data_IF_406722480461
#
_entry.id   IF_406722480461
#
_cell.length_a   1.000
_cell.length_b   1.000
_cell.length_c   1.000
_cell.angle_alpha   90.00
_cell.angle_beta   90.00
_cell.angle_gamma   90.00
#
_symmetry.space_group_name_H-M   'P 1'
#
loop_
_entity.id
_entity.type
_entity.pdbx_description
1 polymer ?
#
# COMPACT_ATOMS: atom_id res chain seq x y z
N UNK A 1 12.07 1.57 -8.61
CA UNK A 1 13.19 2.23 -7.69
C UNK A 1 12.14 2.44 -6.08
N UNK A 2 10.99 3.48 -6.20
CA UNK A 2 10.42 3.82 -4.99
C UNK A 2 9.43 2.19 -4.50
N UNK A 3 9.52 1.05 -5.61
CA UNK A 3 8.56 0.18 -5.01
C UNK A 3 9.42 -0.84 -4.28
N UNK A 4 10.73 -0.76 -4.24
CA UNK A 4 11.56 -1.21 -3.34
C UNK A 4 11.12 -0.88 -2.13
N UNK A 5 11.27 -0.26 -1.97
CA UNK A 5 11.69 0.79 -0.04
C UNK A 5 10.92 0.35 0.40
N UNK A 6 9.49 -0.55 0.41
CA UNK A 6 8.66 -0.95 1.12
C UNK A 6 9.62 -2.16 2.47
N UNK A 7 10.54 -2.64 1.37
CA UNK A 7 11.43 -3.47 2.15
C UNK A 7 12.60 -2.67 3.33
N UNK A 8 12.48 -1.38 2.85
CA UNK A 8 13.82 -0.92 3.76
C UNK A 8 13.47 -0.79 5.57
N UNK A 9 12.89 -0.24 5.75
CA UNK A 9 12.12 -1.05 7.25
C UNK A 9 12.52 -2.14 7.63
N UNK A 10 12.15 -3.29 7.65
CA UNK A 10 12.19 -5.04 7.15
C UNK A 10 14.14 -4.75 7.34
N UNK A 11 14.89 -3.69 7.27
CA UNK A 11 16.53 -4.16 7.66
C UNK A 11 17.09 -2.83 8.40
N UNK A 12 16.34 -2.07 9.00
CA UNK A 12 16.36 -0.71 9.75
C UNK A 12 16.43 0.16 9.35
N UNK A 13 15.89 0.83 8.14
CA UNK A 13 15.86 1.85 7.73
C UNK A 13 14.65 2.48 8.55
N UNK A 14 14.87 3.53 9.69
CA UNK A 14 14.02 4.41 10.30
C UNK A 14 14.36 5.67 10.03
N UNK A 15 14.10 6.50 9.12
CA UNK A 15 14.20 7.82 8.72
C UNK A 15 13.69 8.75 9.67
N UNK A 16 12.44 8.79 10.56
CA UNK A 16 12.16 9.41 11.54
C UNK A 16 11.87 8.52 12.57
N UNK A 17 11.66 9.41 14.11
CA UNK A 17 11.48 8.78 15.36
C UNK A 17 9.53 8.75 15.34
N UNK A 18 9.14 8.55 16.43
CA UNK A 18 7.63 8.42 16.67
C UNK A 18 7.01 10.26 16.61
N UNK A 19 7.68 10.97 17.46
CA UNK A 19 7.47 12.34 16.89
C UNK A 19 7.82 13.08 15.81
N UNK A 20 8.46 12.51 14.80
CA UNK A 20 8.68 12.84 13.53
C UNK A 20 9.81 13.68 13.09
N UNK A 21 11.02 13.63 13.95
CA UNK A 21 12.88 13.72 13.98
C UNK A 21 13.24 13.20 13.44
N UNK A 22 14.31 13.89 12.68
CA UNK A 22 14.89 12.92 11.40
C UNK A 22 15.88 11.76 12.63
N UNK A 23 16.19 10.20 12.12
CA UNK A 23 17.29 9.70 12.99
C UNK A 23 18.71 9.01 11.77
N UNK A 24 19.54 9.04 12.52
CA UNK A 24 20.45 8.38 11.86
C UNK A 24 20.19 7.14 10.84
N UNK A 25 20.02 6.44 9.78
CA UNK A 25 19.66 5.40 9.75
C UNK A 25 20.76 5.16 8.33
N UNK A 26 22.03 5.62 8.39
CA UNK A 26 23.15 5.06 7.87
C UNK A 26 22.90 3.57 7.76
N UNK A 27 23.36 3.16 8.84
CA UNK A 27 23.59 2.06 9.13
C UNK A 27 22.75 0.32 8.76
N UNK A 28 21.02 1.11 8.70
CA UNK A 28 19.98 0.66 8.28
C UNK A 28 19.67 0.96 6.53
N UNK A 29 20.48 1.49 5.95
CA UNK A 29 20.51 1.95 4.87
C UNK A 29 21.74 0.85 4.01
N UNK A 30 22.96 0.31 4.52
CA UNK A 30 23.59 -0.31 4.06
C UNK A 30 23.55 -2.05 4.58
N UNK A 31 22.55 -2.03 5.66
CA UNK A 31 22.27 -3.18 5.62
C UNK A 31 21.00 -3.34 4.51
N UNK A 32 20.14 -2.55 4.05
CA UNK A 32 19.09 -2.74 3.42
C UNK A 32 19.28 -2.89 1.56
N UNK A 33 20.53 -2.11 1.40
CA UNK A 33 21.13 -2.26 0.04
C UNK A 33 22.31 -3.64 0.14
N UNK A 34 22.97 -4.07 1.27
CA UNK A 34 23.49 -5.09 1.43
C UNK A 34 22.21 -6.10 0.56
N UNK A 35 21.42 -6.32 1.28
CA UNK A 35 20.32 -6.80 0.91
C UNK A 35 19.39 -7.08 -0.14
N UNK A 36 19.51 -6.05 -1.06
CA UNK A 36 18.80 -5.42 -2.13
C UNK A 36 19.90 -5.95 -3.20
N UNK A 37 21.31 -6.23 -2.79
CA UNK A 37 22.23 -6.71 -3.86
C UNK A 37 22.57 -7.99 -4.02
N UNK A 38 21.94 -8.72 -2.50
CA UNK A 38 22.01 -10.49 -2.44
C UNK A 38 21.06 -10.93 -3.13
N UNK A 39 19.29 -9.83 -3.30
CA UNK A 39 18.13 -10.29 -3.66
C UNK A 39 18.46 -10.51 -5.25
N UNK A 40 18.99 -9.58 -5.82
CA UNK A 40 19.16 -9.37 -7.50
C UNK A 40 19.98 -10.84 -7.56
N UNK A 41 21.07 -11.40 -6.67
CA UNK A 41 22.04 -12.12 -7.36
C UNK A 41 21.66 -13.71 -6.54
N UNK A 42 20.20 -13.74 -6.28
CA UNK A 42 19.38 -14.72 -5.79
C UNK A 42 18.73 -15.74 -6.57
N UNK A 43 18.88 -16.85 -7.03
CA UNK A 43 17.78 -17.40 -8.17
C UNK A 43 16.39 -17.72 -7.79
N UNK A 44 15.66 -16.96 -8.21
CA UNK A 44 14.04 -17.14 -8.65
C UNK A 44 13.62 -15.94 -7.86
N UNK A 45 14.12 -14.86 -7.51
CA UNK A 45 13.98 -13.38 -7.67
C UNK A 45 14.00 -12.86 -8.87
N UNK A 46 13.31 -12.27 -9.58
CA UNK A 46 12.96 -11.19 -10.36
C UNK A 46 12.52 -9.69 -9.68
N UNK A 47 13.44 -8.88 -10.32
CA UNK A 47 13.36 -8.02 -9.66
C UNK A 47 13.52 -6.91 -11.14
N UNK A 48 12.81 -5.94 -11.51
CA UNK A 48 12.51 -5.42 -12.68
C UNK A 48 11.95 -3.58 -12.87
N UNK A 49 12.31 -2.34 -12.84
CA UNK A 49 11.71 -1.71 -12.88
C UNK A 49 10.13 -1.28 -13.77
N UNK A 50 9.86 -1.96 -15.13
CA UNK A 50 9.14 -2.38 -15.35
C UNK A 50 7.90 -2.64 -14.56
N UNK A 51 6.92 -1.98 -13.54
CA UNK A 51 5.95 -2.98 -12.97
C UNK A 51 4.89 -3.64 -13.85
N UNK A 52 4.65 -3.17 -15.02
CA UNK A 52 3.69 -3.86 -16.33
C UNK A 52 4.05 -5.27 -16.49
N UNK A 53 5.89 -5.07 -16.70
CA UNK A 53 6.00 -6.14 -16.94
C UNK A 53 6.09 -7.52 -15.95
N UNK A 54 6.13 -7.07 -14.83
CA UNK A 54 5.92 -7.64 -13.59
C UNK A 54 4.95 -8.32 -13.23
N UNK A 55 3.56 -7.60 -13.28
CA UNK A 55 2.40 -7.37 -13.33
C UNK A 55 1.99 -8.33 -14.64
N UNK A 56 2.24 -8.51 -15.74
CA UNK A 56 2.14 -9.21 -16.57
C UNK A 56 2.50 -10.71 -16.38
N UNK A 57 3.80 -10.97 -15.85
CA UNK A 57 4.14 -12.15 -16.04
C UNK A 57 3.24 -12.85 -14.72
N UNK A 58 3.14 -12.16 -13.70
CA UNK A 58 2.13 -12.34 -12.32
C UNK A 58 0.86 -12.55 -13.24
N UNK A 59 -0.22 -12.27 -13.83
CA UNK A 59 -1.33 -12.84 -14.12
C UNK A 59 -0.90 -13.69 -15.05
N UNK A 60 0.11 -14.00 -15.84
CA UNK A 60 0.23 -15.01 -17.54
C UNK A 60 0.47 -16.31 -16.08
N UNK A 61 0.72 -16.04 -15.08
CA UNK A 61 1.26 -17.57 -14.14
C UNK A 61 2.88 -17.47 -14.22
N UNK A 62 3.49 -16.93 -14.51
CA UNK A 62 4.73 -17.33 -15.11
C UNK A 62 5.66 -16.74 -13.56
N UNK A 63 5.23 -15.97 -12.19
CA UNK A 63 5.85 -15.94 -11.43
C UNK A 63 4.45 -16.20 -10.43
N UNK A 64 5.18 -16.94 -8.89
CA UNK A 64 3.91 -17.20 -8.05
C UNK A 64 3.69 -16.26 -6.75
N UNK A 65 4.53 -15.21 -6.84
CA UNK A 65 4.75 -13.86 -6.00
C UNK A 65 4.84 -12.60 -6.94
N UNK A 66 4.29 -11.57 -6.24
CA UNK A 66 4.20 -10.10 -6.92
C UNK A 66 4.06 -9.19 -5.46
N UNK A 67 4.73 -8.46 -6.12
CA UNK A 67 4.98 -6.90 -4.83
C UNK A 67 4.39 -6.09 -5.26
N UNK A 68 2.83 -5.43 -5.76
CA UNK A 68 2.09 -4.46 -6.49
C UNK A 68 1.39 -3.46 -5.29
N UNK A 69 0.74 -2.31 -6.11
CA UNK A 69 0.18 -1.55 -5.07
C UNK A 69 -2.03 -2.36 -5.12
N UNK A 70 -1.91 -2.01 -3.34
CA UNK A 70 -3.60 -1.95 -3.40
C UNK A 70 -4.94 -1.76 -4.36
N UNK A 71 -3.83 -0.54 -5.25
CA UNK A 71 -5.05 0.06 -6.16
C UNK A 71 -5.45 -1.10 -7.25
N UNK A 72 -4.24 -1.82 -7.30
CA UNK A 72 -4.32 -2.84 -8.77
C UNK A 72 -5.83 -4.14 -8.05
N UNK A 73 -5.74 -4.21 -6.67
CA UNK A 73 -6.98 -5.10 -6.23
C UNK A 73 -7.62 -5.35 -7.17
N UNK A 74 -8.20 -4.55 -7.40
CA UNK A 74 -9.70 -4.83 -8.32
C UNK A 74 -9.09 -5.74 -9.80
N UNK A 75 -8.45 -4.74 -10.36
CA UNK A 75 -7.70 -5.60 -11.63
C UNK A 75 -6.96 -7.27 -11.38
N UNK A 76 -6.35 -7.18 -10.62
CA UNK A 76 -5.78 -8.00 -10.25
C UNK A 76 -6.67 -9.60 -9.85
N UNK A 77 -7.94 -8.91 -9.12
CA UNK A 77 -8.91 -9.83 -8.62
C UNK A 77 -9.87 -9.99 -10.55
N UNK A 78 -10.06 -9.46 -11.09
CA UNK A 78 -11.27 -9.75 -12.15
C UNK A 78 -10.39 -10.32 -13.38
N UNK A 79 -9.14 -10.72 -12.93
CA UNK A 79 -8.28 -11.40 -13.57
C UNK A 79 -8.34 -12.79 -12.91
N UNK A 80 -7.55 -13.16 -11.96
CA UNK A 80 -7.48 -14.38 -11.20
C UNK A 80 -8.60 -15.22 -10.30
N UNK A 81 -9.33 -13.97 -10.21
CA UNK A 81 -10.58 -13.83 -8.73
C UNK A 81 -10.08 -15.38 -7.59
N UNK A 82 -10.69 -16.18 -7.39
CA UNK A 82 -10.29 -17.40 -6.25
C UNK A 82 -9.16 -18.01 -6.19
N UNK A 83 -7.82 -17.68 -7.75
CA UNK A 83 -6.69 -17.64 -7.63
C UNK A 83 -5.86 -16.88 -6.95
N UNK A 84 -6.58 -15.27 -6.44
CA UNK A 84 -5.82 -14.56 -6.13
C UNK A 84 -5.20 -14.65 -4.23
N UNK A 85 -4.44 -14.30 -4.04
CA UNK A 85 -4.34 -14.23 -2.25
C UNK A 85 -3.29 -13.27 -2.37
N UNK A 86 -3.54 -12.36 -1.01
CA UNK A 86 -2.72 -10.96 -0.76
C UNK A 86 -2.43 -11.30 0.51
N UNK A 87 -1.24 -11.06 0.97
CA UNK A 87 -0.31 -11.54 2.08
C UNK A 87 0.59 -10.16 2.62
N UNK A 88 0.39 -9.98 3.65
CA UNK A 88 1.77 -8.43 4.27
C UNK A 88 2.81 -9.15 3.80
N UNK A 89 3.44 -7.75 3.42
CA UNK A 89 4.86 -7.36 2.85
C UNK A 89 5.97 -8.94 3.39
N UNK A 90 6.64 -9.24 3.35
CA UNK A 90 7.99 -10.03 3.60
C UNK A 90 8.74 -9.63 5.21
N UNK A 91 8.53 -9.36 6.12
CA UNK A 91 9.42 -9.30 7.35
C UNK A 91 10.80 -9.15 7.13
N UNK A 92 12.05 -8.46 7.58
CA UNK A 92 13.04 -8.86 8.05
C UNK A 92 13.84 -8.84 9.33
N UNK A 93 15.15 -9.08 8.86
CA UNK A 93 15.92 -9.15 10.33
C UNK A 93 15.80 -7.88 11.38
N UNK A 94 14.98 -6.56 11.10
CA UNK A 94 14.74 -5.56 11.60
C UNK A 94 13.04 -5.57 11.58
N UNK A 95 12.59 -6.44 11.37
CA UNK A 95 11.12 -6.68 11.79
C UNK A 95 10.39 -6.58 10.64
N UNK A 96 8.99 -6.03 10.61
CA UNK A 96 7.94 -5.81 9.24
C UNK A 96 8.56 -5.00 8.66
N UNK A 97 8.02 -5.19 7.02
CA UNK A 97 7.96 -4.16 6.03
C UNK A 97 7.07 -2.59 6.69
N UNK A 98 7.59 -1.41 5.55
CA UNK A 98 7.06 -0.48 5.86
C UNK A 98 7.04 0.32 4.63
N UNK A 99 5.94 -0.04 3.70
CA UNK A 99 5.73 0.41 2.57
C UNK A 99 5.24 2.06 2.41
N UNK A 100 5.92 2.61 1.57
CA UNK A 100 5.11 4.34 1.58
C UNK A 100 3.47 4.24 1.64
N UNK A 101 3.15 4.79 2.34
CA UNK A 101 1.35 4.84 2.53
C UNK A 101 1.43 6.13 1.62
N UNK A 102 0.38 5.65 0.41
CA UNK A 102 -0.26 7.20 -0.35
C UNK A 102 -1.53 6.96 -0.51
N UNK A 103 -2.32 8.13 -0.08
CA UNK A 103 -3.71 8.53 0.20
C UNK A 103 -4.08 8.98 -1.01
N UNK A 104 -5.43 9.27 -1.00
CA UNK A 104 -6.75 10.05 -1.67
C UNK A 104 -6.42 11.08 -1.16
N UNK A 105 -7.30 12.18 -1.17
CA UNK A 105 -7.68 13.30 -0.52
C UNK A 105 -8.29 14.33 -1.75
N UNK A 106 -9.45 14.82 -0.97
CA UNK A 106 -9.98 15.80 -1.38
C UNK A 106 -9.89 17.41 -0.91
N UNK A 107 -9.09 18.01 -1.92
CA UNK A 107 -8.31 19.15 -2.10
C UNK A 107 -9.77 20.38 -2.17
N UNK A 108 -9.67 21.44 -1.06
CA UNK A 108 -10.51 22.69 -1.54
C UNK A 108 -9.94 23.89 -2.07
N UNK A 109 -10.57 24.63 -3.29
CA UNK A 109 -9.41 25.64 -3.67
C UNK A 109 -9.89 26.56 -2.76
N UNK A 110 -8.83 27.26 -2.32
CA UNK A 110 -9.06 28.23 -1.03
C UNK A 110 -9.64 29.54 -1.64
N UNK A 111 -9.67 30.00 -2.95
CA UNK A 111 -10.51 31.21 -3.46
C UNK A 111 -11.62 31.17 -4.28
N UNK A 112 -12.42 30.18 -3.43
CA UNK A 112 -13.54 29.65 -3.71
C UNK A 112 -14.57 30.39 -2.72
N UNK A 113 -15.92 30.93 -3.33
CA UNK A 113 -16.62 32.16 -2.16
C UNK A 113 -16.64 31.11 -0.98
N UNK A 114 -17.35 31.96 -0.38
CA UNK A 114 -17.78 30.78 1.68
C UNK A 114 -18.61 30.12 1.10
N UNK A 115 -20.01 30.25 0.75
CA UNK A 115 -20.28 29.67 0.58
C UNK A 115 -20.45 28.03 -0.37
N UNK A 116 -19.11 28.28 -1.03
CA UNK A 116 -18.62 27.12 -1.81
C UNK A 116 -17.93 26.52 -1.38
N UNK A 117 -17.26 26.90 -0.12
CA UNK A 117 -16.16 26.05 0.54
C UNK A 117 -17.10 25.05 1.48
N UNK A 118 -18.33 25.73 2.38
CA UNK A 118 -18.96 25.12 2.75
C UNK A 118 -20.03 24.07 2.43
N UNK A 119 -20.35 23.92 0.98
CA UNK A 119 -21.07 23.00 0.34
C UNK A 119 -19.62 21.84 0.30
N UNK A 120 -18.73 22.20 -0.47
CA UNK A 120 -17.31 21.57 -1.25
C UNK A 120 -17.37 20.95 0.72
N UNK A 121 -16.91 21.54 1.87
CA UNK A 121 -16.86 20.41 3.01
C UNK A 121 -17.95 19.71 3.92
N UNK A 122 -19.35 20.22 3.51
CA UNK A 122 -20.25 18.92 3.43
C UNK A 122 -19.95 17.44 2.41
N UNK A 123 -20.03 18.05 1.10
CA UNK A 123 -19.46 16.94 0.30
C UNK A 123 -18.69 15.76 0.53
N UNK A 124 -17.33 16.39 0.95
CA UNK A 124 -15.94 16.29 1.79
C UNK A 124 -16.18 15.37 2.92
N UNK A 125 -16.78 15.40 3.85
CA UNK A 125 -17.10 14.47 5.08
C UNK A 125 -18.52 13.84 4.51
N UNK A 126 -19.39 13.75 4.34
CA UNK A 126 -19.78 12.86 3.25
C UNK A 126 -19.46 11.82 2.37
N UNK A 127 -18.43 11.95 1.70
CA UNK A 127 -17.31 10.99 0.90
C UNK A 127 -16.56 9.89 1.64
N UNK A 128 -15.93 11.06 2.94
CA UNK A 128 -15.58 10.31 3.59
C UNK A 128 -15.80 9.96 4.68
N UNK A 129 -17.01 9.37 5.09
CA UNK A 129 -17.91 9.16 6.30
C UNK A 129 -17.40 7.33 6.35
N UNK A 130 -18.07 7.00 7.16
CA UNK A 130 -17.51 5.43 7.37
C UNK A 130 -18.31 4.68 6.59
N UNK A 131 -19.89 4.99 6.33
CA UNK A 131 -20.89 4.43 5.69
C UNK A 131 -20.33 4.65 3.97
N UNK A 132 -19.78 5.90 3.41
CA UNK A 132 -19.56 5.67 1.90
C UNK A 132 -18.11 5.12 1.39
N UNK A 133 -17.22 4.79 2.45
CA UNK A 133 -16.08 4.47 2.25
C UNK A 133 -16.27 2.87 2.69
N UNK A 134 -17.08 2.48 3.54
CA UNK A 134 -17.75 1.16 3.19
C UNK A 134 -18.14 0.77 1.93
N UNK A 135 -19.23 2.12 1.32
CA UNK A 135 -19.76 1.56 -0.18
C UNK A 135 -18.36 1.06 -0.95
N UNK A 136 -17.44 2.21 -0.76
CA UNK A 136 -16.20 2.32 -2.18
C UNK A 136 -15.60 1.44 -1.95
N UNK A 137 -15.39 0.37 -0.73
CA UNK A 137 -14.32 -1.24 -0.35
C UNK A 137 -15.35 -1.72 -1.02
N UNK A 138 -16.89 -1.68 -0.90
CA UNK A 138 -17.41 -3.03 -1.38
C UNK A 138 -17.83 -3.28 -2.85
N UNK A 139 -17.43 -1.65 -3.48
CA UNK A 139 -18.32 -1.61 -4.51
C UNK A 139 -16.52 -1.86 -5.82
N UNK A 140 -15.59 -1.51 -4.77
CA UNK A 140 -14.47 -1.22 -5.90
C UNK A 140 -12.81 -1.54 -4.82
N UNK A 141 -12.82 -2.06 -4.19
CA UNK A 141 -11.99 -2.86 -2.97
C UNK A 141 -10.56 -1.58 -2.69
N UNK A 142 -11.46 0.18 -2.13
CA UNK A 142 -10.88 0.99 -1.91
C UNK A 142 -10.60 0.69 -0.33
N UNK A 143 -9.30 0.65 -0.15
CA UNK A 143 -8.98 0.63 1.49
C UNK A 143 -9.14 1.91 1.73
N UNK A 144 -10.23 1.96 2.77
CA UNK A 144 -10.79 2.60 3.83
C UNK A 144 -9.63 3.41 4.47
N UNK A 145 -9.87 4.96 4.61
CA UNK A 145 -8.72 5.70 5.67
C UNK A 145 -9.43 5.68 6.74
N UNK A 146 -10.58 6.06 6.91
CA UNK A 146 -11.32 6.35 7.99
C UNK A 146 -11.42 5.24 9.25
N UNK A 147 -10.51 4.72 9.91
CA UNK A 147 -10.03 4.06 10.83
C UNK A 147 -11.52 3.33 11.33
N UNK A 148 -12.69 3.73 11.35
CA UNK A 148 -14.20 3.83 12.08
C UNK A 148 -15.14 2.85 10.79
N UNK A 149 -14.52 2.86 9.69
CA UNK A 149 -14.71 1.39 8.96
C UNK A 149 -14.96 0.48 9.33
N UNK A 150 -15.18 -0.08 9.27
CA UNK A 150 -15.27 -2.01 9.72
C UNK A 150 -15.14 -2.54 8.73
N UNK A 151 -14.26 -3.35 8.82
CA UNK A 151 -14.09 -4.47 7.59
C UNK A 151 -14.21 -5.56 8.12
N UNK A 152 -15.09 -6.67 6.84
CA UNK A 152 -15.07 -8.21 7.81
C UNK A 152 -14.13 -8.76 7.08
N UNK A 153 -13.29 -9.34 7.75
CA UNK A 153 -12.03 -9.95 7.03
C UNK A 153 -12.65 -11.45 6.41
N UNK A 154 -13.80 -11.85 6.46
CA UNK A 154 -14.10 -13.20 6.37
C UNK A 154 -14.94 -12.74 4.81
N UNK A 155 -15.22 -11.18 4.56
CA UNK A 155 -15.96 -10.51 3.27
C UNK A 155 -14.97 -10.41 2.94
N UNK A 156 -14.04 -9.36 2.93
CA UNK A 156 -12.76 -8.71 2.05
C UNK A 156 -11.38 -8.96 2.67
N UNK A 157 -10.88 -10.34 2.87
CA UNK A 157 -9.76 -10.72 3.33
C UNK A 157 -8.81 -9.72 2.62
N UNK A 158 -8.58 -9.34 1.31
CA UNK A 158 -7.60 -8.61 1.05
C UNK A 158 -8.10 -7.61 1.04
N UNK A 159 -8.75 -6.96 1.22
CA UNK A 159 -8.83 -5.34 1.93
C UNK A 159 -8.22 -5.46 3.17
N UNK A 160 -8.62 -6.37 4.46
CA UNK A 160 -8.19 -6.74 5.58
C UNK A 160 -6.72 -6.75 5.66
N UNK A 161 -6.36 -7.23 4.37
CA UNK A 161 -4.71 -7.77 4.71
C UNK A 161 -4.07 -6.50 4.50
N UNK A 162 -4.41 -5.67 3.33
CA UNK A 162 -3.75 -4.82 2.97
C UNK A 162 -3.86 -3.32 4.40
N UNK A 163 -4.88 -3.61 5.24
CA UNK A 163 -5.21 -2.76 6.03
C UNK A 163 -4.12 -2.66 7.19
N UNK A 164 -3.88 -4.09 7.16
CA UNK A 164 -3.11 -4.35 8.60
C UNK A 164 -1.46 -4.35 8.37
N UNK A 165 -1.24 -4.59 7.05
CA UNK A 165 0.07 -3.68 6.85
C UNK A 165 0.17 -2.64 6.72
N UNK A 166 -0.77 -1.40 6.98
CA UNK A 166 -0.35 0.23 6.76
C UNK A 166 -1.09 0.46 8.36
N UNK A 167 -0.74 -0.62 9.58
CA UNK A 167 -0.68 0.09 10.91
C UNK A 167 0.86 -0.63 11.48
#
# INVERSE_FOLDING_TARGET
>A
FNDALWSARAFGVNLFDAEGNPQDATAGIANWLTWMEQVRDTPGFITDDDAQALQARFLEGDIPYYIGHSRELNALNASLGSQLGVAQLPAGSAGSAGPLLSTTALLLNAMSSPNQIDRSLDLALFLTSSDQQAALMREANVVPANSRTRISEGLYPEVATVEAQAR
#
